data_IF_910890863764
#
_entry.id   IF_910890863764
#
_cell.length_a   1.000
_cell.length_b   1.000
_cell.length_c   1.000
_cell.angle_alpha   90.00
_cell.angle_beta   90.00
_cell.angle_gamma   90.00
#
_symmetry.space_group_name_H-M   'P 1'
#
loop_
_entity.id
_entity.type
_entity.pdbx_description
1 polymer ?
#
# COMPACT_ATOMS: atom_id res chain seq x y z
N UNK A 1 10.81 0.17 -8.11
CA UNK A 1 9.44 1.28 -7.53
C UNK A 1 10.02 2.73 -7.26
N UNK A 2 8.98 3.58 -7.32
CA UNK A 2 9.10 5.17 -7.83
C UNK A 2 8.06 5.47 -6.50
N UNK A 3 8.24 6.51 -6.64
CA UNK A 3 7.44 7.74 -5.17
C UNK A 3 7.24 9.27 -6.58
N UNK A 4 6.54 9.69 -6.27
CA UNK A 4 6.15 10.97 -7.39
C UNK A 4 5.88 12.17 -6.30
N UNK A 5 5.85 13.16 -6.35
CA UNK A 5 5.50 14.15 -5.14
C UNK A 5 5.12 15.59 -5.71
N UNK A 6 4.64 16.51 -5.73
CA UNK A 6 4.61 17.77 -5.71
C UNK A 6 5.54 18.52 -4.95
N UNK A 7 6.68 18.88 -5.75
CA UNK A 7 7.90 19.43 -5.27
C UNK A 7 7.50 20.92 -4.44
N UNK A 8 5.75 21.79 -5.37
CA UNK A 8 5.52 23.11 -4.55
C UNK A 8 4.70 22.88 -3.34
N UNK A 9 4.33 21.71 -3.03
CA UNK A 9 3.91 21.41 -1.63
C UNK A 9 4.79 20.70 -0.94
N UNK A 10 5.38 19.57 -1.25
CA UNK A 10 6.60 19.44 -0.52
C UNK A 10 7.94 19.23 -0.60
N UNK A 11 8.94 19.27 0.30
CA UNK A 11 10.00 18.78 0.39
C UNK A 11 10.70 17.41 1.21
N UNK A 12 11.11 16.88 0.06
CA UNK A 12 12.13 15.33 0.25
C UNK A 12 13.39 16.30 1.19
N UNK A 13 12.99 15.63 2.26
CA UNK A 13 14.16 15.46 3.57
C UNK A 13 15.65 14.71 3.30
N UNK A 14 14.93 13.07 3.20
CA UNK A 14 15.45 11.72 2.67
C UNK A 14 14.71 10.76 1.95
N UNK A 15 15.59 9.86 1.21
CA UNK A 15 14.56 8.51 0.79
C UNK A 15 15.41 7.58 0.90
N UNK A 16 15.45 6.37 1.23
CA UNK A 16 16.21 5.40 1.57
C UNK A 16 15.20 3.81 0.65
N UNK A 17 16.03 2.69 1.44
CA UNK A 17 15.14 1.54 0.81
C UNK A 17 15.28 0.72 2.22
N UNK A 18 14.25 -0.30 2.55
CA UNK A 18 14.81 -1.07 3.59
C UNK A 18 15.09 -2.20 3.26
N UNK A 19 16.64 -2.57 3.18
CA UNK A 19 17.48 -3.44 2.41
C UNK A 19 16.75 -4.30 3.61
N UNK A 20 16.71 -5.25 4.63
CA UNK A 20 16.13 -5.85 5.25
C UNK A 20 15.12 -6.75 5.16
N UNK A 21 14.38 -6.59 4.11
CA UNK A 21 13.20 -6.47 3.90
C UNK A 21 13.10 -7.27 2.58
N UNK A 22 14.59 -7.02 1.82
CA UNK A 22 14.65 -7.54 0.19
C UNK A 22 15.49 -8.54 0.77
N UNK A 23 14.91 -9.91 1.29
CA UNK A 23 15.56 -11.42 0.98
C UNK A 23 16.62 -11.75 -0.04
N UNK A 24 17.89 -12.30 0.66
CA UNK A 24 18.49 -12.16 -0.46
C UNK A 24 18.68 -11.48 -1.82
N UNK A 25 18.22 -10.66 -1.56
CA UNK A 25 18.74 -9.38 -2.28
C UNK A 25 17.66 -9.63 -4.11
N UNK A 26 16.85 -10.73 -3.38
CA UNK A 26 15.93 -11.47 -4.68
C UNK A 26 14.58 -10.84 -4.84
N UNK A 27 14.22 -10.42 -4.06
CA UNK A 27 12.80 -9.30 -4.06
C UNK A 27 12.90 -7.92 -3.62
N UNK A 28 11.79 -7.23 -3.91
CA UNK A 28 12.18 -5.30 -3.90
C UNK A 28 11.91 -4.83 -2.45
N UNK A 29 12.59 -4.43 -2.26
CA UNK A 29 13.16 -3.22 -1.30
C UNK A 29 12.20 -2.23 -0.84
N UNK A 30 11.49 -2.26 0.35
CA UNK A 30 10.48 -0.86 0.60
C UNK A 30 11.18 0.11 -0.18
N UNK A 31 10.33 1.41 -0.65
CA UNK A 31 11.05 2.48 -0.98
C UNK A 31 10.11 3.29 0.08
N UNK A 32 11.07 4.48 0.77
CA UNK A 32 10.15 5.13 1.61
C UNK A 32 11.30 6.45 1.12
N UNK A 33 10.26 7.75 1.37
CA UNK A 33 10.68 8.55 1.09
C UNK A 33 10.16 9.75 2.56
N UNK A 34 10.89 10.46 3.27
CA UNK A 34 10.56 11.42 3.97
C UNK A 34 9.79 12.76 3.35
N UNK A 35 9.24 13.45 3.71
CA UNK A 35 8.23 14.30 3.03
C UNK A 35 8.38 15.48 4.41
N UNK A 36 8.78 16.56 3.73
CA UNK A 36 7.70 17.50 4.79
C UNK A 36 6.97 18.65 4.20
N UNK A 37 5.29 18.35 4.84
CA UNK A 37 4.09 19.49 3.87
C UNK A 37 5.18 20.97 3.93
N UNK A 38 5.37 21.70 3.16
CA UNK A 38 5.80 23.27 3.48
C UNK A 38 5.10 24.08 4.10
N UNK A 39 3.62 23.98 3.77
CA UNK A 39 2.73 24.86 4.69
C UNK A 39 2.59 24.92 6.32
N UNK A 40 2.17 23.29 6.31
CA UNK A 40 1.93 23.15 7.41
C UNK A 40 2.49 22.59 8.45
N UNK A 41 3.67 22.23 7.80
CA UNK A 41 5.41 21.82 8.42
C UNK A 41 5.41 20.48 9.01
N UNK A 42 4.60 19.81 8.89
CA UNK A 42 4.23 18.62 9.09
C UNK A 42 5.34 17.19 8.20
N UNK A 43 6.37 16.24 9.29
CA UNK A 43 6.59 15.68 8.51
C UNK A 43 6.27 14.14 8.51
N UNK A 44 6.35 13.28 7.58
CA UNK A 44 6.01 12.38 7.30
C UNK A 44 6.94 11.26 6.46
N UNK A 45 6.81 10.07 6.68
CA UNK A 45 7.13 8.80 5.74
C UNK A 45 6.36 8.55 4.73
N UNK A 46 6.51 8.21 3.62
CA UNK A 46 5.40 7.79 2.24
C UNK A 46 6.20 6.81 2.35
N UNK A 47 5.74 5.32 1.84
CA UNK A 47 6.62 4.28 1.68
C UNK A 47 5.60 2.91 0.62
N UNK A 48 6.34 3.18 -0.32
CA UNK A 48 5.96 2.02 -1.54
C UNK A 48 6.48 0.88 -1.29
N UNK A 49 5.03 -0.47 -1.21
CA UNK A 49 5.26 -1.88 -1.40
C UNK A 49 5.24 -2.51 -2.89
N UNK A 50 6.23 -3.60 -2.90
CA UNK A 50 5.96 -4.94 -3.75
C UNK A 50 6.36 -6.13 -3.05
N UNK A 51 5.59 -6.71 -2.08
CA UNK A 51 5.69 -7.84 -1.60
C UNK A 51 5.97 -9.24 -2.80
N UNK A 52 6.44 -10.47 -1.96
CA UNK A 52 6.61 -11.35 -2.90
C UNK A 52 5.08 -12.30 -2.88
N UNK A 53 5.24 -12.72 -5.10
CA UNK A 53 4.05 -13.19 -5.08
C UNK A 53 4.01 -14.33 -5.09
N UNK A 54 5.17 -14.82 -5.33
CA UNK A 54 5.44 -16.64 -5.87
C UNK A 54 5.95 -17.37 -4.69
N UNK A 55 5.87 -16.84 -3.25
CA UNK A 55 6.59 -17.23 -1.71
C UNK A 55 5.56 -16.74 -0.88
N UNK A 56 4.93 -17.36 -0.17
CA UNK A 56 4.17 -17.37 1.02
C UNK A 56 4.70 -16.86 1.97
N UNK A 57 5.62 -17.61 2.35
CA UNK A 57 6.98 -17.64 3.43
C UNK A 57 7.49 -16.86 3.34
N UNK A 58 8.14 -15.81 2.25
CA UNK A 58 8.77 -14.65 2.30
C UNK A 58 8.03 -13.68 2.22
N UNK A 59 6.54 -13.63 1.94
CA UNK A 59 5.98 -12.67 1.97
C UNK A 59 5.38 -12.65 3.10
N UNK A 60 5.23 -13.67 4.63
CA UNK A 60 5.17 -13.30 5.47
C UNK A 60 6.59 -12.83 6.76
N UNK A 61 7.17 -13.22 6.04
CA UNK A 61 8.29 -12.39 6.54
C UNK A 61 8.74 -11.04 6.31
N UNK A 62 7.89 -10.70 5.57
CA UNK A 62 8.18 -9.57 4.64
C UNK A 62 7.30 -9.03 5.59
N UNK A 63 6.32 -9.21 5.65
CA UNK A 63 4.86 -8.34 6.39
C UNK A 63 5.25 -8.58 8.15
N UNK A 64 6.58 -9.35 8.71
CA UNK A 64 6.64 -9.70 10.28
C UNK A 64 7.67 -8.32 10.28
N UNK A 65 8.90 -8.09 9.25
CA UNK A 65 9.83 -7.28 9.06
C UNK A 65 9.27 -6.43 9.15
N UNK A 66 8.50 -5.33 8.00
CA UNK A 66 7.20 -4.17 8.01
C UNK A 66 6.62 -3.67 9.73
N UNK A 67 6.64 -4.90 10.21
CA UNK A 67 6.26 -4.60 12.19
C UNK A 67 7.06 -4.34 12.60
N UNK A 68 8.46 -4.74 12.61
CA UNK A 68 9.50 -4.84 13.63
C UNK A 68 10.01 -3.29 13.07
N UNK A 69 10.28 -2.62 12.12
CA UNK A 69 10.77 -1.27 11.65
C UNK A 69 9.34 -0.62 11.85
N UNK A 70 8.27 -0.74 11.56
CA UNK A 70 7.87 0.36 11.96
C UNK A 70 7.30 0.59 13.75
N UNK A 71 7.26 -0.17 14.36
CA UNK A 71 8.03 -0.25 16.00
C UNK A 71 9.25 0.78 16.09
N UNK A 72 10.01 0.81 15.23
CA UNK A 72 11.19 1.98 15.71
C UNK A 72 10.45 2.70 15.32
N UNK A 73 9.80 3.72 14.63
CA UNK A 73 9.67 4.89 13.64
C UNK A 73 8.70 5.87 14.94
N UNK A 74 9.27 6.85 15.32
CA UNK A 74 8.62 7.64 15.79
C UNK A 74 7.34 9.17 14.80
N UNK A 75 7.86 8.92 13.71
CA UNK A 75 7.17 9.42 12.66
C UNK A 75 5.96 8.99 12.60
N UNK A 76 5.10 10.04 11.81
CA UNK A 76 3.67 9.23 11.02
C UNK A 76 4.10 8.63 9.28
N UNK A 77 3.65 7.32 9.56
CA UNK A 77 4.04 6.78 8.45
C UNK A 77 2.90 6.20 7.26
N UNK A 78 3.03 6.22 6.45
CA UNK A 78 1.91 5.87 5.81
C UNK A 78 2.33 4.89 4.25
N UNK A 79 1.81 4.18 4.00
CA UNK A 79 2.48 3.06 3.19
C UNK A 79 1.37 2.26 2.71
N UNK A 80 1.47 2.52 1.08
CA UNK A 80 0.91 1.71 0.12
C UNK A 80 1.78 0.81 -0.86
N UNK A 81 1.00 0.55 -1.64
CA UNK A 81 1.40 -0.79 -2.93
C UNK A 81 0.80 -1.98 -2.86
N UNK A 82 1.42 -2.86 -4.06
CA UNK A 82 0.77 -4.35 -3.95
C UNK A 82 1.56 -5.14 -2.31
N UNK A 83 0.91 -5.63 -1.79
CA UNK A 83 0.83 -6.35 -0.79
C UNK A 83 1.00 -7.95 -0.74
N UNK A 84 0.17 -8.25 -1.84
CA UNK A 84 0.07 -9.45 -2.41
C UNK A 84 -0.90 -10.80 -0.91
N UNK A 85 -1.16 -9.63 -0.27
CA UNK A 85 -1.90 -10.32 0.65
C UNK A 85 -3.40 -11.09 0.20
N UNK A 86 -4.28 -11.14 -0.99
CA UNK A 86 -5.26 -12.15 -1.77
C UNK A 86 -5.82 -11.57 -0.35
N UNK A 87 -6.59 -10.39 -0.37
CA UNK A 87 -7.91 -10.20 0.46
C UNK A 87 -9.18 -10.48 -0.36
N UNK A 88 -9.68 -11.99 0.27
CA UNK A 88 -10.97 -12.42 -0.21
C UNK A 88 -12.31 -12.01 -0.12
N UNK A 89 -13.06 -11.06 -0.79
CA UNK A 89 -14.20 -10.30 -0.29
C UNK A 89 -15.75 -11.27 0.28
N UNK A 90 -15.78 -12.52 -0.29
CA UNK A 90 -16.36 -13.39 0.15
C UNK A 90 -16.53 -13.39 1.47
N UNK A 91 -15.16 -13.85 2.10
CA UNK A 91 -14.81 -14.83 2.91
C UNK A 91 -14.19 -13.54 4.22
N UNK A 92 -13.95 -12.36 3.40
CA UNK A 92 -13.29 -10.92 4.51
C UNK A 92 -12.30 -11.70 5.13
N UNK A 93 -11.23 -12.66 4.71
CA UNK A 93 -9.99 -12.91 4.89
C UNK A 93 -8.69 -12.60 3.56
N UNK A 94 -7.88 -12.01 4.39
CA UNK A 94 -6.75 -12.12 3.75
C UNK A 94 -5.50 -13.59 3.89
N UNK A 95 -4.52 -13.86 3.20
CA UNK A 95 -3.60 -14.43 3.58
C UNK A 95 -2.87 -14.33 5.13
N UNK A 96 -2.27 -15.49 5.59
CA UNK A 96 -1.25 -15.17 6.37
C UNK A 96 -0.28 -14.03 6.93
N UNK A 97 0.12 -13.36 5.63
CA UNK A 97 1.20 -12.40 5.57
C UNK A 97 0.51 -11.06 6.37
N UNK A 98 -1.48 -10.88 5.23
CA UNK A 98 -2.29 -10.06 5.53
C UNK A 98 -2.52 -9.90 7.37
N UNK A 99 -2.68 -10.88 8.21
CA UNK A 99 -2.67 -10.78 9.34
C UNK A 99 -1.55 -10.64 10.27
N UNK A 100 0.15 -11.45 9.94
CA UNK A 100 0.69 -10.91 10.34
C UNK A 100 1.02 -9.03 10.32
N UNK A 101 1.05 -8.46 9.19
CA UNK A 101 1.19 -7.43 9.01
C UNK A 101 -0.05 -6.05 10.03
N UNK A 102 -1.08 -6.88 11.04
CA UNK A 102 -2.11 -6.54 11.29
C UNK A 102 -1.57 -7.01 12.81
N UNK A 103 -0.63 -7.13 13.45
CA UNK A 103 -0.18 -7.91 14.06
C UNK A 103 -0.06 -6.87 15.44
N UNK A 104 -0.51 -6.78 16.53
CA UNK A 104 -0.15 -6.07 17.55
C UNK A 104 -0.31 -4.21 17.41
N UNK A 105 -1.44 -4.22 16.00
CA UNK A 105 -2.07 -3.06 16.13
C UNK A 105 -0.87 -2.03 15.43
N UNK A 106 0.40 -2.43 15.27
CA UNK A 106 1.06 -1.64 14.77
C UNK A 106 0.66 -0.86 13.13
N UNK A 107 0.20 -2.04 12.51
CA UNK A 107 -0.37 -1.26 11.01
C UNK A 107 -1.56 -0.74 11.27
N UNK A 108 -2.42 0.10 11.05
CA UNK A 108 -3.73 0.09 10.58
C UNK A 108 -3.85 0.01 9.56
N UNK A 109 -4.70 -0.74 9.01
CA UNK A 109 -5.04 -1.04 7.57
C UNK A 109 -6.03 0.23 7.65
N UNK A 110 -6.20 1.39 5.94
CA UNK A 110 -6.96 1.76 5.73
C UNK A 110 -7.85 1.39 4.70
N UNK A 111 -9.04 0.56 5.00
CA UNK A 111 -9.85 -0.26 4.50
C UNK A 111 -10.85 0.80 3.13
N UNK A 112 -10.76 0.57 1.84
CA UNK A 112 -11.50 1.22 0.92
C UNK A 112 -12.74 0.90 1.21
N UNK A 113 -13.41 2.51 0.83
CA UNK A 113 -15.08 2.56 0.86
C UNK A 113 -16.28 1.25 0.09
N UNK A 114 -15.39 0.65 -0.92
CA UNK A 114 -16.03 -0.13 -1.27
C UNK A 114 -15.24 -1.07 -2.09
N UNK A 115 -16.02 -2.54 -2.02
CA UNK A 115 -15.30 -3.54 -2.37
C UNK A 115 -15.07 -4.10 -3.34
N UNK A 116 -14.35 -3.36 -4.22
CA UNK A 116 -13.54 -3.03 -5.75
C UNK A 116 -12.07 -4.32 -6.02
N UNK A 117 -12.18 -5.25 -6.88
CA UNK A 117 -11.10 -5.58 -7.46
C UNK A 117 -9.73 -4.80 -7.55
N UNK A 118 -8.72 -5.29 -7.06
CA UNK A 118 -7.39 -4.26 -7.19
C UNK A 118 -6.34 -5.20 -8.74
N UNK A 119 -6.93 -6.50 -8.98
CA UNK A 119 -6.28 -7.16 -9.80
C UNK A 119 -7.25 -7.91 -10.57
N UNK A 120 -6.66 -8.18 -12.08
CA UNK A 120 -7.42 -9.19 -12.93
C UNK A 120 -6.56 -9.85 -12.96
N UNK A 121 -6.70 -10.96 -13.53
CA UNK A 121 -5.95 -12.31 -14.27
C UNK A 121 -6.72 -13.26 -15.17
N UNK A 122 -6.55 -13.06 -15.91
CA UNK A 122 -7.26 -14.66 -17.32
C UNK A 122 -6.18 -15.02 -17.75
N UNK A 123 -5.80 -16.78 -17.83
CA UNK A 123 -5.17 -17.43 -18.06
C UNK A 123 -4.79 -17.74 -19.59
N UNK A 124 -3.69 -16.81 -19.95
CA UNK A 124 -2.95 -17.33 -21.25
C UNK A 124 -3.21 -18.06 -21.77
N UNK A 125 -2.82 -19.32 -21.11
CA UNK A 125 -3.51 -20.94 -21.60
C UNK A 125 -4.56 -21.56 -21.88
N UNK A 126 -5.81 -20.56 -21.88
CA UNK A 126 -7.18 -20.94 -21.52
C UNK A 126 -7.86 -19.58 -21.33
N UNK A 127 -7.90 -18.04 -22.18
CA UNK A 127 -8.72 -17.30 -21.70
C UNK A 127 -9.80 -17.55 -22.11
N UNK A 128 -10.92 -17.17 -21.38
CA UNK A 128 -11.79 -16.83 -21.87
C UNK A 128 -12.77 -15.27 -21.45
N UNK A 129 -11.70 -14.26 -21.10
CA UNK A 129 -12.03 -13.10 -20.93
C UNK A 129 -12.49 -12.97 -20.09
N UNK A 130 -12.66 -13.67 -18.69
CA UNK A 130 -13.20 -13.21 -17.67
C UNK A 130 -11.59 -13.85 -16.42
N UNK A 131 -12.11 -12.50 -14.98
CA UNK A 131 -11.27 -12.88 -13.54
C UNK A 131 -11.21 -14.42 -12.84
N UNK A 132 -9.91 -15.11 -13.59
CA UNK A 132 -9.74 -16.88 -13.21
C UNK A 132 -9.81 -16.32 -11.63
N UNK A 133 -9.56 -15.19 -10.54
CA UNK A 133 -9.86 -15.30 -9.26
C UNK A 133 -11.30 -14.64 -8.73
N UNK A 134 -11.00 -15.15 -7.64
CA UNK A 134 -12.19 -14.46 -6.92
C UNK A 134 -12.09 -13.21 -6.34
N UNK A 135 -13.31 -12.08 -6.14
CA UNK A 135 -12.80 -11.10 -5.90
C UNK A 135 -12.45 -10.75 -4.98
N UNK A 136 -10.98 -9.84 -5.02
CA UNK A 136 -10.14 -9.87 -4.28
C UNK A 136 -9.28 -8.67 -4.30
N UNK A 137 -8.49 -7.99 -3.20
CA UNK A 137 -7.43 -6.97 -3.14
C UNK A 137 -5.96 -7.40 -3.12
N UNK A 138 -5.03 -6.81 -3.91
CA UNK A 138 -3.58 -7.35 -3.70
C UNK A 138 -2.66 -5.91 -2.94
N UNK A 139 -3.76 -4.57 -3.54
CA UNK A 139 -3.07 -3.45 -3.14
C UNK A 139 -3.96 -2.88 -1.84
N UNK A 140 -2.74 -2.50 -1.36
CA UNK A 140 -3.35 -1.65 0.51
C UNK A 140 -2.88 -0.28 0.65
N UNK A 141 -3.87 0.40 1.02
CA UNK A 141 -3.36 1.37 2.47
C UNK A 141 -2.90 0.79 4.21
N UNK A 142 -2.17 1.57 4.55
CA UNK A 142 -1.73 1.42 5.86
C UNK A 142 -0.94 2.48 6.37
N UNK A 143 -1.42 3.41 7.90
CA UNK A 143 -1.12 3.76 8.54
C UNK A 143 -0.72 3.33 10.10
N UNK A 144 0.77 3.74 10.52
CA UNK A 144 1.41 3.26 11.69
C UNK A 144 1.64 4.90 12.33
N UNK A 145 2.45 4.34 13.49
CA UNK A 145 2.57 5.61 14.32
C UNK A 145 1.44 7.28 14.51
N UNK A 146 1.57 7.92 14.41
CA UNK A 146 0.84 9.39 15.01
C UNK A 146 -0.07 9.11 13.32
N UNK A 147 0.02 8.37 12.41
CA UNK A 147 -0.85 8.77 11.19
C UNK A 147 -1.80 7.97 11.41
N UNK A 148 -1.94 7.00 12.42
CA UNK A 148 -2.72 6.21 12.52
C UNK A 148 -4.39 7.12 13.31
N UNK A 149 -3.98 8.18 14.29
CA UNK A 149 -4.53 9.18 14.11
C UNK A 149 -5.50 9.98 13.04
N UNK A 150 -4.75 9.95 12.08
CA UNK A 150 -5.02 11.33 10.84
C UNK A 150 -6.49 10.79 10.09
N UNK A 151 -7.52 11.62 9.79
CA UNK A 151 -8.20 11.31 8.86
C UNK A 151 -7.98 11.35 7.87
N UNK A 152 -8.49 10.00 7.28
CA UNK A 152 -8.02 9.14 5.94
C UNK A 152 -9.17 7.95 5.16
N UNK A 153 -9.26 8.59 4.29
CA UNK A 153 -9.94 7.17 3.62
C UNK A 153 -9.23 7.31 2.29
N UNK A 154 -10.12 6.13 1.42
CA UNK A 154 -9.25 5.25 0.41
C UNK A 154 -10.38 4.23 -0.20
N UNK A 155 -9.96 5.07 -1.51
CA UNK A 155 -10.71 3.64 -2.84
C UNK A 155 -10.14 3.27 -3.47
N UNK A 156 -10.65 2.42 -4.04
CA UNK A 156 -9.85 1.61 -6.16
C UNK A 156 -10.71 2.50 -6.97
N UNK A 157 -9.84 3.25 -7.96
CA UNK A 157 -10.13 3.82 -8.87
C UNK A 157 -10.75 3.12 -10.19
N UNK A 158 -11.65 3.12 -10.42
CA UNK A 158 -12.33 2.50 -11.70
C UNK A 158 -12.23 3.24 -12.62
N UNK A 159 -12.06 2.47 -13.96
CA UNK A 159 -11.92 3.28 -15.20
C UNK A 159 -12.18 2.23 -16.63
N UNK A 160 -12.74 3.15 -17.05
CA UNK A 160 -12.89 2.46 -18.66
C UNK A 160 -11.47 1.72 -19.12
N UNK A 161 -11.75 0.27 -19.20
CA UNK A 161 -10.45 0.02 -19.85
C UNK A 161 -9.17 -0.44 -19.15
N UNK A 162 -9.46 -0.57 -17.93
CA UNK A 162 -8.71 -1.01 -16.72
C UNK A 162 -7.87 -2.50 -17.36
N UNK A 163 -9.11 -3.53 -17.09
CA UNK A 163 -8.46 -4.84 -17.85
C UNK A 163 -9.33 -5.07 -19.26
N UNK A 164 -8.94 -5.99 -20.00
CA UNK A 164 -7.65 -7.32 -19.61
C UNK A 164 -6.33 -6.72 -19.17
N UNK A 165 -5.94 -7.65 -18.81
CA UNK A 165 -4.17 -7.37 -18.14
C UNK A 165 -3.83 -7.82 -19.69
N UNK A 166 -3.02 -6.83 -20.60
CA UNK A 166 -2.52 -7.33 -21.98
C UNK A 166 -1.05 -6.35 -21.76
N UNK A 167 -0.38 -6.40 -22.29
CA UNK A 167 1.06 -5.72 -22.45
C UNK A 167 1.08 -4.13 -22.83
N UNK A 168 0.31 -3.73 -23.15
CA UNK A 168 -0.74 -1.98 -22.79
C UNK A 168 -0.94 -1.69 -21.55
N UNK A 169 -1.96 -2.40 -20.92
CA UNK A 169 -2.43 -2.38 -19.74
C UNK A 169 -2.36 -2.72 -18.46
N UNK A 170 -2.54 -2.10 -17.50
CA UNK A 170 -1.81 -2.46 -15.77
C UNK A 170 -2.85 -4.00 -15.48
N UNK A 171 -2.45 -5.14 -15.08
CA UNK A 171 -2.98 -5.92 -14.36
C UNK A 171 -3.87 -5.53 -13.19
N UNK A 172 -3.52 -4.19 -12.46
CA UNK A 172 -3.64 -3.71 -11.16
C UNK A 172 -4.66 -2.47 -11.64
N UNK A 173 -5.91 -1.84 -10.92
CA UNK A 173 -6.52 -0.94 -10.65
C UNK A 173 -5.63 -0.06 -9.66
N UNK A 174 -6.00 1.89 -10.04
CA UNK A 174 -5.16 2.36 -8.92
C UNK A 174 -5.46 2.75 -7.74
N UNK A 175 -5.36 3.24 -6.82
CA UNK A 175 -5.98 3.33 -5.36
C UNK A 175 -5.54 4.18 -4.94
N UNK A 176 -6.24 4.71 -4.78
CA UNK A 176 -6.17 6.77 -3.91
C UNK A 176 -6.13 6.26 -2.63
N UNK A 177 -5.19 7.25 -1.69
CA UNK A 177 -5.42 7.31 -0.18
C UNK A 177 -5.86 9.17 0.15
N UNK A 178 -6.57 9.81 0.49
CA UNK A 178 -6.71 10.69 1.23
C UNK A 178 -6.64 11.07 2.55
N UNK A 179 -5.38 11.80 2.82
CA UNK A 179 -5.36 12.07 4.15
C UNK A 179 -5.50 13.46 4.10
N UNK A 180 -6.42 13.91 5.48
CA UNK A 180 -6.34 15.28 5.80
C UNK A 180 -5.14 15.23 7.48
N UNK A 181 -4.69 16.19 7.11
CA UNK A 181 -3.82 16.26 8.62
C UNK A 181 -4.43 16.14 9.46
N UNK A 182 -3.79 15.95 10.94
CA UNK A 182 -4.10 16.04 12.08
C UNK A 182 -5.50 16.79 12.62
N UNK A 183 -6.12 16.78 13.70
CA UNK A 183 -7.64 17.52 13.84
C UNK A 183 -7.45 19.10 13.87
N UNK A 184 -6.09 19.31 14.20
CA UNK A 184 -5.72 20.34 14.67
C UNK A 184 -5.85 21.51 13.90
N UNK A 185 -5.18 20.86 12.36
CA UNK A 185 -5.07 20.93 11.08
C UNK A 185 -5.87 21.65 10.44
N UNK A 186 -7.25 22.67 10.65
CA UNK A 186 -8.57 23.15 10.32
C UNK A 186 -8.34 24.02 9.30
N UNK A 187 -6.93 24.36 9.25
CA UNK A 187 -5.99 25.22 8.07
C UNK A 187 -6.28 24.93 6.82
N UNK A 188 -6.03 23.85 6.54
CA UNK A 188 -5.39 23.44 4.78
C UNK A 188 -7.19 23.89 3.82
N UNK A 189 -6.98 24.47 3.48
CA UNK A 189 -8.28 24.74 2.45
C UNK A 189 -8.57 23.43 2.11
N UNK A 190 -10.08 23.19 1.89
CA UNK A 190 -11.04 21.90 1.31
C UNK A 190 -10.42 21.98 -0.76
#
# INVERSE_FOLDING_TARGET
MAILYDQTKFEEIKHFEIQEINFQRRYRAPLVVHLKHKVAGVEFLVMNNHLARGKATVRQKQATQLVQWARTQLMPVVALGDYNFDYVFETKKGNTAFSNKLKDNVWQWIKPEEWIDTNWYDNPKAPDGKDDYPGSMLDFAFASGPAKAWEKSCRVIVRDGDFPDDERTSDHRPFELIIAGTAEDKSLPK
#
